data_IF_401492802155
#
_entry.id   IF_401492802155
#
_cell.length_a   1.000
_cell.length_b   1.000
_cell.length_c   1.000
_cell.angle_alpha   90.00
_cell.angle_beta   90.00
_cell.angle_gamma   90.00
#
_symmetry.space_group_name_H-M   'P 1'
#
loop_
_entity.id
_entity.type
_entity.pdbx_description
1 polymer ?
#
# COMPACT_ATOMS: atom_id res chain seq x y z
N UNK A 1 36.04 -49.50 0.74
CA UNK A 1 36.58 -47.84 1.25
C UNK A 1 35.67 -47.21 1.27
N UNK A 2 35.03 -47.01 2.28
CA UNK A 2 33.79 -46.24 2.60
C UNK A 2 34.16 -44.84 2.29
N UNK A 3 34.09 -43.88 2.02
CA UNK A 3 34.61 -42.44 2.21
C UNK A 3 33.49 -41.70 3.66
N UNK A 4 33.83 -41.20 4.55
CA UNK A 4 32.91 -40.78 5.78
C UNK A 4 32.64 -39.51 5.43
N UNK A 5 33.17 -38.62 4.57
CA UNK A 5 33.77 -36.88 4.77
C UNK A 5 32.13 -36.45 3.47
N UNK A 6 31.60 -37.14 2.86
CA UNK A 6 30.14 -37.09 1.81
C UNK A 6 29.16 -36.92 2.95
N UNK A 7 28.65 -37.66 4.01
CA UNK A 7 28.06 -37.32 4.48
C UNK A 7 27.97 -35.94 5.69
N UNK A 8 29.04 -35.83 6.07
CA UNK A 8 28.98 -34.61 7.00
C UNK A 8 29.12 -33.44 5.94
N UNK A 9 28.91 -32.77 5.28
CA UNK A 9 28.97 -32.07 4.35
C UNK A 9 27.33 -31.94 4.04
N UNK A 10 26.65 -32.92 3.80
CA UNK A 10 25.60 -32.55 3.11
C UNK A 10 24.64 -32.62 4.61
N UNK A 11 25.18 -33.16 5.85
CA UNK A 11 24.81 -32.60 6.87
C UNK A 11 24.90 -31.21 7.37
N UNK A 12 25.97 -30.89 6.92
CA UNK A 12 26.49 -29.61 7.66
C UNK A 12 25.45 -28.27 6.67
N UNK A 13 25.38 -28.89 5.80
CA UNK A 13 24.76 -27.91 4.45
C UNK A 13 23.11 -27.90 4.93
N UNK A 14 22.12 -29.21 5.19
CA UNK A 14 21.08 -29.29 5.59
C UNK A 14 20.43 -28.30 6.90
N UNK A 15 22.17 -28.54 8.07
CA UNK A 15 21.88 -28.21 9.36
C UNK A 15 21.90 -26.50 9.88
N UNK A 16 22.93 -26.48 8.33
CA UNK A 16 22.59 -24.86 8.06
C UNK A 16 21.50 -24.04 7.33
N UNK A 17 20.84 -24.76 6.61
CA UNK A 17 19.61 -24.67 5.98
C UNK A 17 18.15 -24.91 7.00
N UNK A 18 18.46 -25.93 8.02
CA UNK A 18 17.10 -25.85 8.91
C UNK A 18 17.27 -24.77 10.27
N UNK A 19 18.57 -24.39 10.30
CA UNK A 19 19.13 -23.13 11.19
C UNK A 19 18.08 -21.90 10.17
N UNK A 20 18.91 -21.64 9.39
CA UNK A 20 18.10 -20.62 8.56
C UNK A 20 16.96 -20.33 8.34
N UNK A 21 15.85 -21.35 8.27
CA UNK A 21 14.39 -21.22 8.40
C UNK A 21 13.92 -21.28 9.63
N UNK A 22 14.64 -21.78 10.59
CA UNK A 22 14.43 -21.11 11.93
C UNK A 22 14.30 -19.82 12.04
N UNK A 23 15.73 -19.53 11.79
CA UNK A 23 16.21 -17.88 12.25
C UNK A 23 15.12 -16.94 11.34
N UNK A 24 14.87 -17.32 10.25
CA UNK A 24 13.71 -16.94 9.33
C UNK A 24 12.80 -16.89 9.52
N UNK A 25 11.89 -17.97 10.34
CA UNK A 25 10.69 -18.49 11.35
C UNK A 25 10.54 -17.60 12.61
N UNK A 26 12.33 -16.74 13.21
CA UNK A 26 12.14 -16.25 14.93
C UNK A 26 11.77 -14.85 13.98
N UNK A 27 12.15 -14.73 13.25
CA UNK A 27 12.90 -13.07 12.70
C UNK A 27 11.02 -12.44 12.17
N UNK A 28 10.53 -13.62 11.48
CA UNK A 28 8.65 -13.25 11.43
C UNK A 28 8.07 -13.74 12.38
N UNK A 29 8.61 -14.38 13.94
CA UNK A 29 8.07 -14.49 15.20
C UNK A 29 8.11 -13.05 15.87
N UNK A 30 9.19 -12.42 15.63
CA UNK A 30 9.28 -11.19 16.50
C UNK A 30 8.42 -10.26 15.92
N UNK A 31 7.68 -9.77 15.16
CA UNK A 31 6.87 -9.21 14.37
C UNK A 31 5.32 -9.02 15.31
N UNK A 32 5.23 -10.46 15.82
CA UNK A 32 3.98 -10.80 16.47
C UNK A 32 4.22 -10.60 17.64
N UNK A 33 5.49 -9.58 18.86
CA UNK A 33 5.60 -9.38 19.99
C UNK A 33 5.63 -8.40 20.33
N UNK A 34 4.97 -7.37 19.15
CA UNK A 34 5.01 -5.74 19.57
C UNK A 34 3.62 -4.97 19.17
N UNK A 35 2.15 -6.14 19.69
CA UNK A 35 0.87 -5.67 19.23
C UNK A 35 0.44 -6.54 20.85
N UNK A 36 1.06 -6.18 22.05
CA UNK A 36 0.11 -6.61 22.81
C UNK A 36 0.30 -5.02 23.94
N UNK A 37 -0.70 -4.81 24.80
CA UNK A 37 -0.75 -3.26 25.33
C UNK A 37 -1.31 -2.10 24.66
N UNK A 38 -2.87 -2.53 24.23
CA UNK A 38 -3.81 -1.29 25.00
C UNK A 38 -5.17 -1.76 24.75
N UNK A 39 -5.93 -2.13 25.26
CA UNK A 39 -7.36 -2.39 25.99
C UNK A 39 -7.74 -1.16 26.26
N UNK A 40 -8.98 -0.51 26.02
CA UNK A 40 -10.12 -0.46 27.15
C UNK A 40 -11.47 -0.74 26.68
N UNK A 41 -12.20 -1.08 27.30
CA UNK A 41 -13.73 -1.35 27.49
C UNK A 41 -14.60 -1.29 26.54
N UNK A 42 -15.38 -1.99 26.27
CA UNK A 42 -16.73 -1.93 25.22
C UNK A 42 -17.87 -1.19 25.75
N UNK A 43 -18.28 -0.34 25.58
CA UNK A 43 -20.01 -0.04 25.85
C UNK A 43 -20.91 0.08 24.36
N UNK A 44 -21.91 -1.27 24.10
CA UNK A 44 -22.80 -0.65 23.47
C UNK A 44 -23.77 0.60 23.70
N UNK A 45 -23.73 1.31 22.71
CA UNK A 45 -25.11 1.99 22.94
C UNK A 45 -25.78 2.39 21.21
N UNK A 46 -27.24 2.44 21.15
CA UNK A 46 -27.37 2.81 19.32
C UNK A 46 -27.30 4.36 19.29
N UNK A 47 -27.03 4.15 17.54
CA UNK A 47 -27.47 5.50 16.69
C UNK A 47 -28.57 6.82 17.60
N UNK A 48 -27.90 7.76 17.29
CA UNK A 48 -28.59 8.95 17.52
C UNK A 48 -27.83 10.31 17.22
N UNK A 49 -27.89 10.81 16.01
CA UNK A 49 -27.28 12.08 15.58
C UNK A 49 -28.10 13.07 15.68
N UNK A 50 -27.68 14.27 16.24
CA UNK A 50 -28.60 15.31 16.26
C UNK A 50 -27.95 16.54 15.97
N UNK A 51 -26.94 16.24 14.85
CA UNK A 51 -26.05 17.28 14.35
C UNK A 51 -25.98 17.43 12.34
N UNK A 52 -26.47 18.77 12.06
CA UNK A 52 -27.10 18.86 10.63
C UNK A 52 -25.42 18.83 9.53
N UNK A 53 -25.65 18.70 8.86
CA UNK A 53 -24.04 18.54 7.76
C UNK A 53 -23.29 20.20 8.10
N UNK A 54 -22.46 20.16 8.09
CA UNK A 54 -21.52 21.40 7.93
C UNK A 54 -20.66 21.62 6.77
N UNK A 55 -21.09 20.92 5.83
CA UNK A 55 -20.69 21.46 4.53
C UNK A 55 -21.96 23.13 3.99
N UNK A 56 -23.00 22.79 4.81
CA UNK A 56 -24.40 23.64 4.64
C UNK A 56 -23.35 25.12 4.98
N UNK A 57 -22.19 25.25 5.35
CA UNK A 57 -22.07 26.86 5.42
C UNK A 57 -20.60 27.00 4.70
N UNK A 58 -20.46 26.15 4.11
CA UNK A 58 -19.45 27.01 2.73
C UNK A 58 -19.91 27.92 1.98
N UNK A 59 -21.61 28.15 2.01
CA UNK A 59 -22.09 29.17 1.25
C UNK A 59 -22.18 30.53 2.01
N UNK A 60 -21.16 31.58 1.09
CA UNK A 60 -21.45 32.84 1.60
C UNK A 60 -22.63 33.66 2.04
N UNK A 61 -22.92 33.69 3.08
CA UNK A 61 -23.48 35.11 3.20
C UNK A 61 -22.71 36.15 2.87
N UNK A 62 -22.97 36.84 2.18
CA UNK A 62 -22.20 38.17 1.62
C UNK A 62 -20.49 38.23 1.77
N UNK A 63 -19.64 37.93 1.15
CA UNK A 63 -18.53 38.16 0.56
C UNK A 63 -18.26 37.23 -0.79
N UNK A 64 -18.68 38.38 -1.74
CA UNK A 64 -18.33 38.29 -3.13
C UNK A 64 -16.92 37.43 -3.32
N UNK A 65 -16.53 36.20 -4.07
CA UNK A 65 -15.00 35.65 -4.17
C UNK A 65 -14.73 36.83 -5.50
N UNK A 66 -13.20 37.17 -5.46
CA UNK A 66 -12.88 37.60 -6.58
C UNK A 66 -13.10 36.88 -7.74
N UNK A 67 -13.38 37.72 -9.23
CA UNK A 67 -14.04 36.83 -10.16
C UNK A 67 -12.89 35.48 -10.72
N UNK A 68 -11.22 35.90 -10.42
CA UNK A 68 -10.47 35.05 -10.54
C UNK A 68 -10.45 33.92 -9.62
N UNK A 69 -10.66 34.17 -7.77
CA UNK A 69 -10.95 32.99 -7.36
C UNK A 69 -11.67 32.12 -7.57
N UNK A 70 -12.85 32.47 -7.99
CA UNK A 70 -13.74 31.79 -8.59
C UNK A 70 -14.00 31.15 -9.63
N UNK A 71 -13.14 31.66 -10.34
CA UNK A 71 -12.50 30.77 -11.67
C UNK A 71 -11.63 29.48 -11.84
N UNK A 72 -10.94 29.87 -10.43
CA UNK A 72 -9.64 28.62 -10.50
C UNK A 72 -10.16 27.92 -9.91
N UNK A 73 -11.40 27.67 -8.77
CA UNK A 73 -12.50 26.90 -8.09
C UNK A 73 -13.24 26.03 -9.36
N UNK A 74 -13.64 26.96 -9.88
CA UNK A 74 -14.82 26.17 -11.71
C UNK A 74 -13.64 25.06 -12.18
N UNK A 75 -12.43 25.68 -12.72
CA UNK A 75 -11.59 24.88 -13.22
C UNK A 75 -10.89 23.66 -12.59
N UNK A 76 -10.94 23.53 -11.49
CA UNK A 76 -10.69 22.39 -10.71
C UNK A 76 -11.69 21.74 -10.48
N UNK A 77 -13.22 22.21 -10.35
CA UNK A 77 -14.37 21.37 -10.36
C UNK A 77 -14.90 20.82 -11.99
N UNK A 78 -14.63 21.49 -12.83
CA UNK A 78 -14.33 20.54 -14.20
C UNK A 78 -13.43 19.75 -14.16
N UNK A 79 -12.33 19.45 -13.62
CA UNK A 79 -11.43 18.97 -14.33
C UNK A 79 -11.87 18.01 -13.52
N UNK A 80 -12.04 17.70 -11.85
CA UNK A 80 -12.24 16.41 -10.92
C UNK A 80 -13.73 16.19 -11.99
N UNK A 81 -15.21 16.69 -12.07
CA UNK A 81 -15.99 15.94 -13.12
C UNK A 81 -15.47 15.27 -14.12
N UNK A 82 -14.75 15.74 -15.10
CA UNK A 82 -14.13 15.35 -16.15
C UNK A 82 -13.63 13.82 -15.74
N UNK A 83 -12.42 14.18 -14.88
CA UNK A 83 -11.60 12.90 -14.28
C UNK A 83 -12.76 11.84 -13.66
N UNK A 84 -13.73 12.07 -12.84
CA UNK A 84 -14.95 11.02 -12.62
C UNK A 84 -15.55 10.87 -13.79
N UNK A 85 -16.28 11.31 -14.45
CA UNK A 85 -16.71 10.72 -15.73
C UNK A 85 -16.01 9.57 -16.35
N UNK A 86 -14.94 10.05 -16.68
CA UNK A 86 -13.71 8.79 -17.23
C UNK A 86 -13.48 7.70 -16.74
N UNK A 87 -13.86 7.76 -15.11
CA UNK A 87 -13.89 6.55 -14.21
C UNK A 87 -15.38 5.95 -14.76
N UNK A 88 -16.22 6.34 -15.16
CA UNK A 88 -17.32 5.81 -15.48
C UNK A 88 -17.38 4.25 -16.50
N UNK A 89 -17.71 3.83 -16.02
CA UNK A 89 -17.74 2.18 -16.78
C UNK A 89 -18.94 2.04 -17.83
N UNK A 90 -18.36 1.41 -18.69
CA UNK A 90 -19.54 1.34 -19.84
C UNK A 90 -19.71 0.16 -19.59
N UNK A 91 -19.01 -0.75 -19.45
CA UNK A 91 -19.15 -2.46 -19.41
C UNK A 91 -19.02 -2.43 -17.99
N UNK A 92 -19.84 -3.10 -17.15
CA UNK A 92 -20.05 -3.82 -15.61
C UNK A 92 -19.01 -4.37 -15.48
N UNK A 93 -19.32 -5.29 -16.46
CA UNK A 93 -17.72 -6.12 -16.01
C UNK A 93 -16.21 -6.04 -16.43
N UNK A 94 -15.97 -4.25 -16.07
CA UNK A 94 -14.50 -3.56 -16.44
C UNK A 94 -14.55 -3.41 -14.68
N UNK A 95 -15.81 -3.56 -13.69
CA UNK A 95 -15.50 -3.08 -11.94
C UNK A 95 -14.57 -3.82 -11.69
N UNK A 96 -13.93 -3.09 -10.84
CA UNK A 96 -12.96 -3.98 -9.97
C UNK A 96 -11.97 -5.08 -10.82
N UNK A 97 -11.70 -4.47 -12.25
CA UNK A 97 -10.74 -4.84 -12.59
C UNK A 97 -9.32 -4.10 -12.59
N UNK A 98 -7.93 -4.83 -12.37
CA UNK A 98 -7.25 -3.99 -12.31
C UNK A 98 -6.57 -2.82 -13.30
N UNK A 99 -7.00 -2.73 -14.39
CA UNK A 99 -6.92 -1.74 -15.38
C UNK A 99 -7.67 -0.74 -14.62
N UNK A 100 -9.42 -0.79 -14.15
CA UNK A 100 -9.98 0.07 -13.87
C UNK A 100 -9.42 0.65 -12.67
N UNK A 101 -8.81 -0.26 -11.73
CA UNK A 101 -8.34 0.16 -10.44
C UNK A 101 -6.95 1.13 -10.75
N UNK A 102 -6.33 1.09 -11.53
CA UNK A 102 -5.32 1.75 -12.05
C UNK A 102 -5.57 3.18 -12.51
N UNK A 103 -6.61 2.90 -13.08
CA UNK A 103 -7.01 4.46 -13.71
C UNK A 103 -7.57 5.09 -12.56
N UNK A 104 -8.35 4.27 -11.62
CA UNK A 104 -8.82 5.23 -10.30
C UNK A 104 -7.82 5.66 -9.40
N UNK A 105 -6.57 4.78 -9.54
CA UNK A 105 -5.41 5.12 -8.73
C UNK A 105 -4.77 6.41 -9.35
N UNK A 106 -4.59 6.40 -10.68
CA UNK A 106 -4.15 7.66 -11.57
C UNK A 106 -4.89 9.09 -11.27
N UNK A 107 -6.11 8.78 -11.38
CA UNK A 107 -7.11 10.06 -11.25
C UNK A 107 -7.57 10.24 -9.94
N UNK A 108 -6.56 9.58 -8.67
CA UNK A 108 -6.59 10.22 -7.64
C UNK A 108 -5.62 11.02 -6.78
N UNK A 109 -4.09 10.48 -7.93
CA UNK A 109 -2.61 10.85 -7.76
C UNK A 109 -3.00 11.90 -8.60
N UNK A 110 -3.25 12.20 -9.31
CA UNK A 110 -4.14 13.13 -10.32
C UNK A 110 -4.49 14.89 -9.67
N UNK A 111 -5.70 14.29 -8.99
CA UNK A 111 -6.48 15.19 -8.00
C UNK A 111 -5.69 15.85 -6.89
N UNK A 112 -4.99 14.77 -5.97
CA UNK A 112 -4.45 15.20 -5.19
C UNK A 112 -3.30 16.21 -5.35
N UNK A 113 -2.18 15.85 -6.74
CA UNK A 113 -1.48 16.89 -7.12
C UNK A 113 -2.24 17.79 -7.40
N UNK A 114 -3.03 18.21 -8.10
CA UNK A 114 -3.96 19.96 -8.32
C UNK A 114 -4.09 20.59 -7.44
N UNK A 115 -4.35 19.83 -6.08
CA UNK A 115 -4.21 20.58 -4.44
C UNK A 115 -3.09 21.76 -4.19
N UNK A 116 -1.91 20.90 -4.83
CA UNK A 116 -0.77 21.75 -4.47
C UNK A 116 -0.66 23.01 -5.69
N UNK A 117 -1.05 22.98 -6.72
CA UNK A 117 -1.02 23.23 -7.82
C UNK A 117 -2.23 24.50 -7.16
N UNK A 118 -3.38 24.15 -6.99
CA UNK A 118 -4.38 25.55 -6.80
C UNK A 118 -3.64 26.09 -5.15
N UNK A 119 -2.73 25.21 -4.15
CA UNK A 119 -2.58 26.52 -3.17
C UNK A 119 -1.64 27.89 -3.63
N UNK A 120 -0.49 27.09 -4.95
CA UNK A 120 0.32 27.89 -5.21
C UNK A 120 -0.30 28.83 -6.46
N UNK A 121 -1.43 29.00 -7.40
CA UNK A 121 -2.20 29.61 -7.82
C UNK A 121 -3.10 31.00 -6.72
N UNK A 122 -3.33 29.99 -5.82
CA UNK A 122 -4.53 31.21 -5.06
C UNK A 122 -3.13 32.08 -4.05
N UNK A 123 -1.79 31.80 -4.02
CA UNK A 123 -0.85 32.59 -3.29
C UNK A 123 -1.11 32.27 -1.75
N UNK A 124 -2.05 31.61 -1.30
CA UNK A 124 -2.40 30.88 -0.21
C UNK A 124 -1.56 30.03 0.83
N UNK A 125 -0.62 31.40 1.23
CA UNK A 125 0.59 30.55 2.16
C UNK A 125 -0.23 29.57 3.59
N UNK A 126 0.39 28.96 4.02
CA UNK A 126 0.30 27.57 5.20
C UNK A 126 -0.46 28.60 6.19
N UNK A 127 0.36 29.56 6.52
CA UNK A 127 0.53 30.78 7.86
C UNK A 127 -0.87 31.42 7.74
N UNK A 128 -1.88 31.01 6.70
CA UNK A 128 -3.09 31.65 6.55
C UNK A 128 -3.85 30.82 7.21
N UNK A 129 -3.70 29.25 7.44
CA UNK A 129 -4.54 28.68 7.11
C UNK A 129 -4.83 28.41 8.82
N UNK A 130 -6.15 28.27 9.14
CA UNK A 130 -6.54 27.50 10.41
C UNK A 130 -6.14 26.39 11.44
N UNK A 131 -5.78 26.64 12.40
CA UNK A 131 -5.18 25.32 13.09
C UNK A 131 -6.09 23.81 12.89
N UNK A 132 -7.31 23.88 13.33
CA UNK A 132 -8.48 22.89 13.48
C UNK A 132 -8.16 22.69 11.82
N UNK A 133 -7.69 23.01 10.69
CA UNK A 133 -8.17 22.45 9.16
C UNK A 133 -6.70 21.88 8.97
N UNK A 134 -5.66 22.32 9.62
CA UNK A 134 -4.27 21.84 9.63
C UNK A 134 -4.18 20.32 10.34
N UNK A 135 -4.89 20.24 11.54
CA UNK A 135 -4.87 19.15 12.14
C UNK A 135 -5.71 18.43 11.46
N UNK A 136 -7.11 18.44 10.76
CA UNK A 136 -7.92 17.55 10.16
C UNK A 136 -7.26 16.48 9.25
N UNK A 137 -6.69 17.89 8.10
CA UNK A 137 -5.61 17.55 7.10
C UNK A 137 -4.64 16.48 7.95
N UNK A 138 -3.57 16.81 8.64
CA UNK A 138 -2.46 15.94 9.15
C UNK A 138 -3.29 14.64 9.75
N UNK A 139 -4.52 14.38 10.38
CA UNK A 139 -4.76 13.30 10.90
C UNK A 139 -5.62 12.05 9.33
N UNK A 140 -5.99 13.23 8.83
CA UNK A 140 -6.83 12.36 7.12
C UNK A 140 -5.95 11.51 6.62
N UNK A 141 -4.43 12.57 6.44
CA UNK A 141 -3.39 11.84 5.64
C UNK A 141 -2.91 11.29 6.34
N UNK A 142 -2.37 10.90 7.55
CA UNK A 142 -2.17 9.57 8.04
C UNK A 142 -3.30 8.52 7.58
N UNK A 143 -4.43 8.54 7.95
CA UNK A 143 -5.10 7.71 7.83
C UNK A 143 -5.25 7.00 6.27
N UNK A 144 -5.44 7.76 5.52
CA UNK A 144 -4.90 7.63 4.00
C UNK A 144 -3.53 7.12 3.90
N UNK A 145 -2.46 7.16 4.31
CA UNK A 145 -1.51 6.54 4.23
C UNK A 145 -1.27 5.11 5.09
N UNK A 146 -2.59 5.22 5.96
CA UNK A 146 -2.49 3.43 6.45
C UNK A 146 -3.35 2.65 5.53
N UNK A 147 -4.12 3.17 4.84
CA UNK A 147 -5.18 2.73 3.77
C UNK A 147 -4.10 2.21 2.55
N UNK A 148 -3.13 3.09 2.26
CA UNK A 148 -2.16 3.10 1.07
C UNK A 148 -1.10 1.84 1.54
N UNK A 149 -0.80 1.62 2.72
CA UNK A 149 0.29 0.54 3.64
C UNK A 149 -0.84 -0.91 3.83
N UNK A 150 -1.92 -0.44 3.66
CA UNK A 150 -2.94 -2.21 3.88
C UNK A 150 -2.99 -2.36 2.37
N UNK A 151 -3.26 -1.75 1.50
CA UNK A 151 -3.18 -2.00 -0.29
C UNK A 151 -1.84 -2.50 -0.68
N UNK A 152 -0.49 -1.75 -0.15
CA UNK A 152 1.08 -2.54 -0.82
C UNK A 152 1.07 -3.96 -0.51
N UNK A 153 0.51 -4.02 1.60
CA UNK A 153 0.36 -5.17 1.83
C UNK A 153 -0.52 -6.21 1.38
N UNK A 154 -1.42 -6.04 0.62
CA UNK A 154 -2.16 -6.91 0.15
C UNK A 154 -1.97 -7.60 -1.28
N UNK A 155 -1.24 -6.38 -1.71
CA UNK A 155 -1.12 -6.63 -3.63
C UNK A 155 0.33 -7.40 -3.14
N UNK A 156 1.25 -7.18 -2.71
CA UNK A 156 2.55 -7.97 -1.49
C UNK A 156 2.05 -9.39 -1.36
N UNK A 157 0.88 -9.63 -0.84
CA UNK A 157 0.39 -10.77 -0.72
C UNK A 157 -0.24 -11.60 -2.05
N UNK A 158 -0.80 -11.07 -2.70
CA UNK A 158 -1.09 -11.82 -4.12
C UNK A 158 0.24 -11.99 -4.79
N UNK A 159 1.06 -11.17 -5.39
CA UNK A 159 2.41 -10.96 -5.78
C UNK A 159 2.95 -12.40 -5.35
N UNK A 160 2.75 -12.61 -4.13
CA UNK A 160 3.66 -13.59 -3.19
C UNK A 160 3.07 -15.48 -3.70
N UNK A 161 1.56 -15.13 -3.51
CA UNK A 161 0.87 -15.92 -4.29
C UNK A 161 0.76 -16.70 -5.63
N UNK A 162 1.01 -15.55 -6.58
CA UNK A 162 2.33 -16.06 -8.08
C UNK A 162 2.82 -17.20 -8.21
N UNK A 163 4.35 -17.05 -7.18
CA UNK A 163 5.13 -17.79 -6.94
C UNK A 163 4.68 -18.96 -6.84
N UNK A 164 3.77 -19.88 -6.53
CA UNK A 164 3.37 -20.85 -7.05
C UNK A 164 2.91 -21.72 -7.86
N UNK A 165 2.07 -20.42 -8.54
CA UNK A 165 1.66 -20.61 -9.54
C UNK A 165 2.78 -21.10 -10.92
N UNK A 166 3.80 -19.70 -10.37
CA UNK A 166 5.20 -20.36 -11.24
C UNK A 166 5.94 -21.39 -11.12
N UNK A 167 5.94 -22.36 -9.76
CA UNK A 167 6.30 -23.08 -9.61
C UNK A 167 5.49 -24.20 -10.25
N UNK A 168 4.48 -24.79 -10.41
CA UNK A 168 3.43 -25.62 -10.74
C UNK A 168 3.34 -25.11 -12.22
N UNK A 169 3.42 -24.10 -13.00
CA UNK A 169 3.83 -24.05 -14.02
C UNK A 169 5.30 -24.69 -14.64
N UNK A 170 6.36 -24.25 -13.90
CA UNK A 170 7.64 -24.92 -14.44
C UNK A 170 7.97 -26.68 -13.95
N UNK A 171 7.22 -26.78 -12.47
CA UNK A 171 7.29 -28.13 -12.61
C UNK A 171 6.35 -28.95 -13.89
N UNK A 172 5.17 -28.87 -14.27
CA UNK A 172 4.37 -29.12 -15.32
C UNK A 172 4.53 -28.85 -16.31
N UNK A 173 6.44 -28.30 -16.81
CA UNK A 173 6.14 -27.98 -18.53
C UNK A 173 6.54 -29.33 -19.01
N UNK A 174 5.39 -29.64 -20.12
CA UNK A 174 5.21 -30.81 -20.60
C UNK A 174 6.05 -30.86 -21.97
N UNK A 175 7.35 -29.63 -22.30
CA UNK A 175 8.02 -29.88 -22.82
C UNK A 175 8.58 -30.80 -23.68
N UNK A 176 9.09 -31.93 -23.35
CA UNK A 176 9.75 -33.13 -23.68
C UNK A 176 8.69 -34.67 -23.19
N UNK A 177 8.53 -34.87 -22.16
CA UNK A 177 7.44 -35.79 -21.41
C UNK A 177 6.33 -35.24 -20.47
N UNK A 178 5.74 -36.49 -20.17
CA UNK A 178 4.16 -36.98 -19.62
C UNK A 178 5.06 -36.47 -17.70
N UNK A 179 4.24 -35.07 -17.17
CA UNK A 179 4.52 -35.39 -15.85
C UNK A 179 4.74 -36.56 -15.09
N UNK A 180 5.68 -37.12 -14.02
CA UNK A 180 5.84 -37.79 -13.03
C UNK A 180 4.20 -37.94 -11.94
N UNK A 181 3.97 -39.15 -11.92
CA UNK A 181 2.77 -38.62 -10.58
C UNK A 181 3.40 -38.05 -9.19
N UNK A 182 4.28 -37.92 -8.81
CA UNK A 182 5.54 -37.05 -8.34
C UNK A 182 4.91 -35.69 -8.15
N UNK A 183 5.73 -34.95 -9.94
CA UNK A 183 5.18 -33.91 -9.90
C UNK A 183 3.94 -33.43 -9.98
N UNK A 184 3.04 -34.47 -10.67
CA UNK A 184 1.97 -34.33 -10.48
C UNK A 184 0.94 -33.90 -9.40
N UNK A 185 1.64 -34.72 -7.98
CA UNK A 185 1.33 -34.34 -6.75
C UNK A 185 1.11 -33.23 -5.91
N UNK A 186 3.03 -33.10 -6.30
CA UNK A 186 3.62 -31.69 -6.18
C UNK A 186 2.79 -30.42 -6.71
N UNK A 187 2.49 -30.33 -7.54
CA UNK A 187 1.36 -29.71 -8.52
C UNK A 187 0.17 -29.23 -7.72
N UNK A 188 -0.27 -30.20 -7.46
CA UNK A 188 -1.57 -30.24 -6.69
C UNK A 188 -1.37 -29.83 -5.21
N UNK A 189 -0.50 -30.11 -4.42
CA UNK A 189 -0.26 -29.38 -3.29
C UNK A 189 0.03 -28.11 -3.36
N UNK A 190 0.41 -27.39 -4.09
CA UNK A 190 1.27 -25.88 -4.52
C UNK A 190 -0.15 -25.43 -5.41
N UNK A 191 -1.71 -26.09 -6.10
CA UNK A 191 -2.65 -25.43 -6.47
C UNK A 191 -3.54 -25.10 -4.86
N UNK A 192 -3.29 -25.98 -4.29
CA UNK A 192 -4.18 -26.00 -2.61
C UNK A 192 -3.81 -25.18 -1.97
N UNK A 193 -2.46 -25.03 -1.59
CA UNK A 193 -1.62 -23.87 -1.11
C UNK A 193 -1.55 -22.59 -1.71
N UNK A 194 -1.71 -21.88 -2.89
CA UNK A 194 -2.25 -21.08 -3.52
C UNK A 194 -3.83 -20.36 -3.18
N UNK A 195 -4.75 -21.68 -3.38
CA UNK A 195 -6.12 -21.21 -3.03
C UNK A 195 -6.36 -20.86 -1.75
N UNK A 196 -5.48 -21.42 -0.24
CA UNK A 196 -5.27 -21.24 1.08
C UNK A 196 -5.17 -19.62 1.01
N UNK A 197 -3.98 -19.36 0.53
CA UNK A 197 -3.20 -17.90 0.68
C UNK A 197 -4.50 -16.89 -0.05
N UNK A 198 -4.82 -16.91 -1.09
CA UNK A 198 -5.98 -16.25 -2.00
C UNK A 198 -7.03 -15.85 -1.00
N UNK A 199 -7.42 -17.03 -0.31
CA UNK A 199 -8.31 -17.36 0.38
C UNK A 199 -8.03 -16.70 2.00
N UNK A 200 -6.84 -16.62 2.22
CA UNK A 200 -6.65 -16.10 3.84
C UNK A 200 -6.91 -14.40 3.74
N UNK A 201 -7.61 -13.94 4.93
CA UNK A 201 -8.05 -12.70 5.12
C UNK A 201 -6.49 -11.68 5.63
N UNK A 202 -6.70 -10.57 4.98
CA UNK A 202 -5.73 -10.14 5.63
C UNK A 202 -5.93 -8.67 6.46
N UNK A 203 -5.51 -8.86 7.65
CA UNK A 203 -6.47 -8.10 9.12
C UNK A 203 -6.12 -6.58 8.31
N UNK A 204 -5.14 -6.27 7.96
CA UNK A 204 -4.70 -4.30 7.73
C UNK A 204 -6.24 -4.20 6.53
N UNK A 205 -6.20 -4.60 5.32
CA UNK A 205 -7.90 -4.54 4.53
C UNK A 205 -8.65 -4.69 5.22
N UNK A 206 -9.18 -5.42 6.34
CA UNK A 206 -10.27 -5.70 7.22
C UNK A 206 -10.59 -4.27 7.77
N UNK A 207 -9.28 -3.79 8.15
CA UNK A 207 -9.34 -2.51 9.23
C UNK A 207 -9.53 -1.35 8.45
N UNK A 208 -9.52 -1.23 7.13
CA UNK A 208 -9.81 -0.19 6.28
C UNK A 208 -11.30 0.23 6.33
N UNK A 209 -12.33 -0.04 6.31
CA UNK A 209 -13.58 -0.02 6.98
C UNK A 209 -13.57 0.85 7.50
N UNK A 210 -12.53 0.61 9.27
CA UNK A 210 -12.87 1.65 10.25
C UNK A 210 -12.24 2.95 9.93
N UNK A 211 -11.15 3.19 9.02
CA UNK A 211 -10.54 4.21 8.93
C UNK A 211 -11.17 5.00 7.95
N UNK A 212 -11.58 4.01 6.94
CA UNK A 212 -12.72 5.11 5.68
C UNK A 212 -14.12 5.78 6.62
N UNK A 213 -14.63 4.90 8.12
CA UNK A 213 -15.33 5.53 8.19
C UNK A 213 -14.86 6.95 9.21
N UNK A 214 -13.80 6.73 10.02
CA UNK A 214 -13.10 7.93 10.64
C UNK A 214 -12.88 8.83 9.80
N UNK A 215 -12.52 8.78 8.22
CA UNK A 215 -12.14 9.60 7.27
C UNK A 215 -13.43 10.29 6.75
N UNK A 216 -14.55 9.24 6.52
CA UNK A 216 -16.04 10.08 6.30
C UNK A 216 -16.77 10.86 7.65
N UNK A 217 -16.09 11.10 8.92
CA UNK A 217 -16.41 11.60 9.57
C UNK A 217 -15.85 13.02 9.97
N UNK A 218 -14.35 13.03 9.57
CA UNK A 218 -13.96 14.22 9.53
C UNK A 218 -13.96 15.35 8.02
N UNK A 219 -14.77 14.61 7.18
CA UNK A 219 -15.39 15.65 6.13
C UNK A 219 -16.35 16.50 6.89
N UNK A 220 -17.34 15.51 7.67
CA UNK A 220 -17.76 16.85 8.62
C UNK A 220 -17.41 17.94 9.17
N UNK A 221 -16.52 18.71 9.34
CA UNK A 221 -16.06 19.62 10.11
C UNK A 221 -16.61 20.85 9.93
N UNK A 222 -17.36 21.39 11.40
CA UNK A 222 -17.96 22.37 11.89
C UNK A 222 -17.23 24.06 11.37
N UNK A 223 -18.01 25.10 11.25
CA UNK A 223 -17.70 26.02 10.72
C UNK A 223 -16.44 26.76 11.26
N UNK A 224 -15.66 27.00 10.63
CA UNK A 224 -14.23 27.47 10.15
C UNK A 224 -13.94 29.24 10.18
N UNK A 225 -13.89 29.93 10.53
CA UNK A 225 -13.79 31.73 9.79
C UNK A 225 -12.36 31.41 9.05
N UNK A 226 -13.28 31.19 7.57
CA UNK A 226 -12.10 31.07 6.69
C UNK A 226 -11.96 32.32 5.42
N UNK A 227 -10.80 32.73 5.16
CA UNK A 227 -10.79 33.72 3.67
C UNK A 227 -11.50 33.46 3.07
N UNK A 228 -11.55 34.19 1.91
CA UNK A 228 -12.11 33.84 0.42
C UNK A 228 -11.47 32.54 -0.20
N UNK A 229 -9.90 32.90 -0.07
CA UNK A 229 -9.00 31.73 -0.69
C UNK A 229 -9.33 30.59 0.05
N UNK A 230 -9.08 30.46 1.51
CA UNK A 230 -9.37 29.18 2.74
C UNK A 230 -11.09 28.71 2.11
N UNK A 231 -12.10 29.58 1.49
CA UNK A 231 -13.07 28.63 1.51
C UNK A 231 -12.96 27.69 0.43
N UNK A 232 -12.24 28.44 -0.69
CA UNK A 232 -11.91 27.67 -2.17
C UNK A 232 -10.80 26.61 -2.18
N UNK A 233 -10.05 26.66 -0.93
CA UNK A 233 -8.86 24.98 -0.93
C UNK A 233 -9.81 24.07 -0.06
N UNK A 234 -10.83 24.86 1.04
CA UNK A 234 -11.49 23.91 1.61
C UNK A 234 -12.58 23.22 0.89
N UNK A 235 -13.49 23.92 -0.23
CA UNK A 235 -14.01 23.27 -1.27
C UNK A 235 -13.21 22.11 -2.23
N UNK A 236 -12.14 22.53 -2.42
CA UNK A 236 -11.59 21.85 -3.23
C UNK A 236 -10.89 20.42 -2.57
N UNK A 237 -10.24 20.59 -1.06
CA UNK A 237 -10.19 19.37 -0.50
C UNK A 237 -11.40 18.65 -0.18
N UNK A 238 -12.42 18.48 -0.08
CA UNK A 238 -13.35 18.38 0.18
C UNK A 238 -13.83 17.25 -0.91
N UNK A 239 -14.00 17.68 -2.29
CA UNK A 239 -13.58 16.96 -3.65
C UNK A 239 -12.71 15.71 -3.88
N UNK A 240 -11.43 16.13 -3.01
CA UNK A 240 -10.33 15.43 -3.29
C UNK A 240 -10.63 14.32 -2.29
N UNK A 241 -11.28 14.62 -0.90
CA UNK A 241 -11.51 13.25 0.22
C UNK A 241 -12.65 12.61 -0.13
N UNK A 242 -13.92 13.32 -0.79
CA UNK A 242 -14.68 12.76 -1.37
C UNK A 242 -14.29 11.38 -2.30
N UNK A 243 -13.32 12.05 -3.12
CA UNK A 243 -12.74 10.83 -4.15
C UNK A 243 -12.14 10.01 -3.57
N UNK A 244 -11.05 10.22 -2.84
CA UNK A 244 -10.18 9.33 -2.00
C UNK A 244 -11.10 8.37 -0.96
N UNK A 245 -11.89 8.75 -0.47
CA UNK A 245 -13.09 8.06 0.53
C UNK A 245 -13.49 6.56 -0.61
N UNK A 246 -14.24 7.37 -1.83
CA UNK A 246 -14.71 6.67 -2.47
C UNK A 246 -13.91 5.29 -3.18
N UNK A 247 -12.50 6.46 -3.96
CA UNK A 247 -11.58 5.02 -4.53
C UNK A 247 -11.39 4.11 -3.35
N UNK A 248 -10.62 4.05 -2.25
CA UNK A 248 -10.42 3.60 -1.33
C UNK A 248 -11.60 2.53 -0.73
N UNK A 249 -12.60 3.32 -0.69
CA UNK A 249 -13.56 2.06 -0.17
C UNK A 249 -13.59 0.99 -1.31
N UNK A 250 -13.93 1.15 -2.41
CA UNK A 250 -14.53 0.34 -3.68
C UNK A 250 -12.80 -0.82 -4.15
N UNK A 251 -11.76 0.13 -3.09
CA UNK A 251 -10.69 -0.84 -3.32
C UNK A 251 -10.43 -2.24 -1.85
N UNK A 252 -11.02 -1.27 -1.05
CA UNK A 252 -10.82 -2.36 0.36
C UNK A 252 -11.86 -3.55 0.16
N UNK A 253 -13.38 -2.79 -0.57
CA UNK A 253 -14.01 -3.76 -0.70
C UNK A 253 -13.51 -4.87 -1.71
N UNK A 254 -13.10 -4.80 -2.90
CA UNK A 254 -12.70 -5.65 -3.81
C UNK A 254 -11.43 -6.72 -3.47
N UNK A 255 -10.67 -6.22 -2.38
CA UNK A 255 -9.48 -6.30 -1.85
C UNK A 255 -10.33 -7.53 -0.74
N UNK A 256 -11.18 -7.22 0.18
CA UNK A 256 -11.52 -7.70 1.15
C UNK A 256 -12.35 -8.98 1.17
N UNK A 257 -13.04 -8.81 -0.26
CA UNK A 257 -14.14 -9.44 -0.68
C UNK A 257 -15.65 -9.33 -0.05
N UNK A 258 -15.85 -8.17 0.53
CA UNK A 258 -16.93 -7.43 1.76
C UNK A 258 -17.46 -6.18 0.97
N UNK A 259 -18.37 -6.30 1.12
CA UNK A 259 -18.86 -4.36 1.20
C UNK A 259 -18.54 -3.74 2.32
N UNK A 260 -18.21 -4.23 3.50
CA UNK A 260 -18.21 -3.17 4.66
C UNK A 260 -17.51 -1.90 4.74
N UNK A 261 -16.70 -1.94 3.45
CA UNK A 261 -15.88 -0.78 3.23
C UNK A 261 -16.52 0.47 2.35
N UNK A 262 -17.74 -0.32 1.67
CA UNK A 262 -18.32 0.78 0.42
C UNK A 262 -19.18 1.57 1.65
N UNK A 263 -18.90 2.97 1.07
CA UNK A 263 -19.55 4.16 1.74
C UNK A 263 -20.07 4.92 0.53
N UNK A 264 -21.61 5.53 0.77
CA UNK A 264 -22.19 6.02 0.11
C UNK A 264 -22.36 7.28 0.82
N UNK A 265 -21.42 8.35 0.16
CA UNK A 265 -21.59 9.81 0.14
C UNK A 265 -22.74 10.62 -0.74
N UNK A 266 -23.17 11.14 0.11
CA UNK A 266 -24.19 12.04 -0.32
C UNK A 266 -23.42 13.64 -0.49
N UNK A 267 -23.65 13.61 -1.52
CA UNK A 267 -22.58 15.44 -2.13
C UNK A 267 -23.91 16.54 -3.00
N UNK A 268 -23.90 17.38 -2.85
CA UNK A 268 -24.72 18.18 -2.95
C UNK A 268 -24.96 18.96 -4.23
N UNK A 269 -25.83 19.22 -5.10
CA UNK A 269 -26.14 19.32 -6.50
C UNK A 269 -25.37 20.72 -6.83
N UNK A 270 -24.25 21.59 -5.69
CA UNK A 270 -24.09 22.96 -5.42
C UNK A 270 -22.52 22.92 -5.85
N UNK A 271 -21.61 21.17 -6.59
CA UNK A 271 -20.35 21.20 -6.35
C UNK A 271 -20.76 20.80 -7.96
N UNK A 272 -20.08 21.14 -8.97
CA UNK A 272 -20.02 21.25 -10.53
C UNK A 272 -19.75 19.59 -10.94
N UNK A 273 -19.15 18.67 -10.01
CA UNK A 273 -18.55 17.59 -10.11
C UNK A 273 -19.82 16.47 -9.45
N UNK A 274 -20.74 16.95 -8.76
CA UNK A 274 -21.32 16.47 -7.93
C UNK A 274 -22.35 15.17 -9.35
N UNK A 275 -22.94 15.77 -10.35
CA UNK A 275 -24.21 14.73 -10.94
C UNK A 275 -22.57 13.79 -11.42
N UNK A 276 -21.44 13.94 -11.38
CA UNK A 276 -20.39 13.00 -12.64
C UNK A 276 -20.08 11.90 -11.25
N UNK A 277 -19.66 12.13 -9.60
CA UNK A 277 -20.05 11.62 -9.00
C UNK A 277 -20.95 10.86 -8.47
N UNK A 278 -22.11 11.18 -8.50
CA UNK A 278 -23.25 10.46 -7.57
C UNK A 278 -23.72 9.18 -8.78
N UNK A 279 -23.40 9.75 -10.06
CA UNK A 279 -23.71 8.69 -11.05
C UNK A 279 -22.46 7.67 -10.82
N UNK A 280 -21.50 7.98 -10.74
CA UNK A 280 -20.23 6.94 -10.89
C UNK A 280 -20.55 6.46 -9.53
N UNK A 281 -20.78 6.65 -8.37
CA UNK A 281 -21.40 5.89 -7.05
C UNK A 281 -22.10 4.95 -7.36
N UNK A 282 -23.47 5.36 -7.77
CA UNK A 282 -24.32 4.61 -8.09
C UNK A 282 -24.18 3.32 -8.80
N UNK A 283 -23.51 3.68 -10.03
CA UNK A 283 -22.91 2.81 -10.81
C UNK A 283 -21.82 1.40 -10.47
N UNK A 284 -20.88 2.26 -9.57
CA UNK A 284 -19.87 1.72 -9.05
C UNK A 284 -20.52 0.52 -7.94
N UNK A 285 -20.70 1.27 -6.95
CA UNK A 285 -21.56 0.80 -5.91
C UNK A 285 -22.36 0.07 -5.93
N UNK A 286 -22.84 -0.15 -6.95
CA UNK A 286 -24.43 -1.01 -7.42
C UNK A 286 -23.90 -1.99 -7.81
N UNK A 287 -22.51 -2.05 -8.89
CA UNK A 287 -22.33 -3.24 -9.44
C UNK A 287 -21.54 -4.17 -8.07
N UNK A 288 -20.56 -3.59 -7.41
CA UNK A 288 -19.88 -3.91 -6.72
C UNK A 288 -20.73 -4.81 -5.64
N UNK A 289 -21.69 -4.51 -5.15
CA UNK A 289 -23.23 -5.03 -4.20
C UNK A 289 -23.62 -6.23 -5.14
N UNK A 290 -23.63 -6.11 -6.36
CA UNK A 290 -24.70 -7.03 -6.87
C UNK A 290 -23.59 -8.41 -7.18
N UNK A 291 -22.42 -8.14 -7.46
CA UNK A 291 -21.34 -9.03 -6.98
C UNK A 291 -21.11 -9.89 -6.04
N UNK A 292 -21.17 -9.19 -5.03
CA UNK A 292 -21.79 -9.55 -3.41
C UNK A 292 -22.59 -10.37 -3.39
N UNK A 293 -24.16 -10.11 -3.83
CA UNK A 293 -25.30 -10.77 -3.91
C UNK A 293 -25.60 -11.82 -4.35
N UNK A 294 -24.43 -12.33 -5.62
CA UNK A 294 -24.58 -13.37 -6.32
C UNK A 294 -23.35 -14.38 -5.92
N UNK A 295 -22.79 -13.97 -5.03
CA UNK A 295 -21.93 -14.83 -4.10
C UNK A 295 -20.71 -15.12 -4.42
N UNK A 296 -19.99 -14.67 -5.40
CA UNK A 296 -18.91 -14.60 -5.84
C UNK A 296 -17.81 -14.54 -5.10
N UNK A 297 -16.76 -15.33 -4.54
CA UNK A 297 -15.87 -15.29 -3.99
C UNK A 297 -14.53 -14.32 -4.24
N UNK A 298 -14.09 -14.08 -5.15
CA UNK A 298 -13.54 -13.39 -5.44
C UNK A 298 -13.83 -12.39 -6.56
N UNK A 299 -13.71 -11.11 -6.06
CA UNK A 299 -14.64 -9.99 -6.82
C UNK A 299 -13.30 -9.42 -7.40
N UNK A 300 -12.63 -9.36 -7.41
CA UNK A 300 -10.91 -8.91 -8.43
C UNK A 300 -11.07 -9.75 -10.10
N UNK A 301 -11.55 -9.48 -10.65
CA UNK A 301 -12.15 -9.97 -12.11
C UNK A 301 -10.69 -10.96 -12.97
N UNK A 302 -9.61 -9.94 -12.68
CA UNK A 302 -8.35 -11.01 -13.16
C UNK A 302 -7.83 -11.84 -12.17
N UNK A 303 -8.64 -12.07 -10.68
CA UNK A 303 -7.69 -13.09 -10.04
C UNK A 303 -8.81 -14.47 -10.36
N UNK A 304 -10.31 -13.82 -10.36
CA UNK A 304 -11.27 -15.05 -10.95
C UNK A 304 -10.59 -15.70 -12.15
N UNK A 305 -9.63 -15.18 -13.40
CA UNK A 305 -9.88 -15.73 -14.46
C UNK A 305 -8.67 -16.68 -13.99
N UNK A 306 -7.76 -16.10 -12.96
CA UNK A 306 -6.64 -17.36 -12.71
C UNK A 306 -7.57 -18.41 -11.69
N UNK A 307 -8.10 -18.16 -11.11
CA UNK A 307 -8.64 -18.67 -10.25
C UNK A 307 -9.88 -19.98 -10.92
N UNK A 308 -9.96 -19.43 -11.94
CA UNK A 308 -10.87 -20.18 -12.87
C UNK A 308 -9.56 -21.38 -13.77
N UNK A 309 -8.66 -20.79 -14.18
CA UNK A 309 -7.69 -21.70 -14.96
C UNK A 309 -7.00 -22.67 -13.74
N UNK A 310 -6.96 -22.52 -12.24
CA UNK A 310 -6.95 -22.93 -10.83
C UNK A 310 -7.51 -24.28 -11.26
N UNK A 311 -9.05 -24.12 -11.19
CA UNK A 311 -9.98 -24.73 -11.08
C UNK A 311 -9.95 -25.50 -12.05
N UNK A 312 -9.55 -25.55 -13.50
CA UNK A 312 -9.39 -26.50 -14.45
C UNK A 312 -7.93 -27.58 -14.57
N UNK A 313 -6.92 -27.16 -14.26
CA UNK A 313 -5.80 -27.42 -13.46
C UNK A 313 -5.92 -28.40 -12.30
N UNK A 314 -6.85 -27.91 -11.57
CA UNK A 314 -6.39 -28.65 -10.23
C UNK A 314 -7.01 -30.62 -10.72
N UNK A 315 -7.91 -30.69 -11.20
CA UNK A 315 -8.44 -32.73 -11.54
C UNK A 315 -7.71 -33.27 -12.23
N UNK A 316 -6.27 -32.42 -12.95
CA UNK A 316 -5.61 -32.71 -13.61
C UNK A 316 -4.44 -33.07 -13.12
N UNK A 317 -3.94 -32.63 -12.19
CA UNK A 317 -3.01 -32.96 -11.31
C UNK A 317 -2.93 -33.77 -10.13
N UNK A 318 -4.78 -34.18 -10.14
CA UNK A 318 -4.95 -35.39 -9.08
C UNK A 318 -4.30 -37.15 -9.44
N UNK A 319 -3.92 -37.34 -8.45
CA UNK A 319 -3.00 -38.95 -8.83
C UNK A 319 -4.16 -40.19 -8.68
N UNK A 320 -5.64 -40.46 -9.87
CA UNK A 320 -6.10 -40.83 -9.43
C UNK A 320 -5.59 -41.99 -10.72
N UNK A 321 -6.67 -43.28 -10.83
CA UNK A 321 -6.52 -43.95 -11.52
C UNK A 321 -6.34 -44.20 -13.21
N UNK A 322 -6.55 -43.23 -13.68
CA UNK A 322 -7.07 -42.91 -15.10
C UNK A 322 -5.50 -41.66 -15.28
N UNK A 323 -4.70 -41.53 -16.23
CA UNK A 323 -3.66 -41.09 -16.90
C UNK A 323 -4.44 -39.49 -17.01
N UNK A 324 -4.35 -38.95 -17.12
CA UNK A 324 -4.56 -37.14 -17.22
C UNK A 324 -4.32 -37.05 -18.82
N UNK A 325 -5.32 -36.47 -20.11
CA UNK A 325 -5.13 -36.29 -21.06
C UNK A 325 -3.79 -35.11 -21.33
N UNK A 326 -2.51 -36.03 -21.83
CA UNK A 326 -1.40 -34.94 -22.03
C UNK A 326 -1.37 -33.66 -22.73
N UNK A 327 -2.99 -33.46 -23.76
CA UNK A 327 -2.87 -32.46 -24.33
C UNK A 327 -3.84 -31.20 -23.74
N UNK A 328 -4.50 -31.88 -23.01
CA UNK A 328 -5.59 -31.08 -22.24
C UNK A 328 -4.37 -30.69 -20.44
N UNK A 329 -3.85 -31.13 -19.98
CA UNK A 329 -2.70 -30.72 -18.98
C UNK A 329 -1.98 -29.64 -19.96
N UNK A 330 -1.18 -29.89 -21.14
CA UNK A 330 -0.53 -28.77 -21.63
C UNK A 330 -1.25 -27.44 -22.08
N UNK A 331 -2.34 -27.58 -22.69
CA UNK A 331 -2.92 -26.22 -22.39
C UNK A 331 -3.58 -25.80 -21.59
N UNK A 332 -4.10 -26.21 -20.05
CA UNK A 332 -4.84 -25.98 -19.29
C UNK A 332 -3.30 -25.58 -18.37
N UNK A 333 -2.22 -25.58 -18.26
CA UNK A 333 -0.77 -24.91 -18.04
C UNK A 333 -0.30 -23.64 -18.71
N UNK A 334 -0.37 -23.53 -20.12
CA UNK A 334 -0.43 -22.61 -21.21
C UNK A 334 -1.33 -21.30 -20.29
N UNK A 335 -2.68 -21.86 -20.54
CA UNK A 335 -4.13 -20.68 -19.69
C UNK A 335 -3.52 -20.28 -18.45
N UNK A 336 -3.07 -21.35 -17.19
CA UNK A 336 -3.10 -20.70 -16.15
C UNK A 336 -1.33 -19.75 -16.32
N UNK A 337 -0.61 -19.86 -17.43
CA UNK A 337 0.73 -19.39 -17.23
C UNK A 337 -0.02 -17.98 -18.02
N UNK A 338 -0.66 -18.22 -18.88
CA UNK A 338 -0.68 -16.55 -19.50
C UNK A 338 -1.82 -16.07 -18.85
N UNK A 339 -2.46 -16.14 -17.83
CA UNK A 339 -3.61 -15.29 -16.65
C UNK A 339 -2.80 -14.94 -15.75
N UNK A 340 -1.59 -16.03 -15.02
CA UNK A 340 -1.24 -15.12 -14.35
C UNK A 340 -0.16 -14.59 -14.51
N UNK A 341 0.71 -14.53 -15.69
CA UNK A 341 1.37 -13.41 -16.21
C UNK A 341 0.92 -11.89 -16.12
N UNK A 342 -0.22 -12.02 -16.78
CA UNK A 342 -1.62 -11.06 -17.27
C UNK A 342 -1.72 -10.05 -15.79
N UNK A 343 -2.19 -11.48 -14.39
CA UNK A 343 -2.44 -10.77 -13.48
C UNK A 343 -1.92 -9.99 -12.94
N UNK A 344 -0.29 -10.61 -12.54
CA UNK A 344 0.86 -10.02 -12.35
C UNK A 344 1.70 -9.16 -12.55
N UNK A 345 1.22 -8.90 -13.93
CA UNK A 345 2.14 -7.82 -14.69
C UNK A 345 0.79 -6.42 -14.06
N UNK A 346 -0.32 -6.12 -14.20
CA UNK A 346 -1.26 -5.66 -13.49
C UNK A 346 -1.27 -5.44 -11.87
N UNK A 347 -1.05 -6.18 -11.22
CA UNK A 347 -0.55 -5.86 -10.08
C UNK A 347 0.76 -5.13 -9.70
N UNK A 348 1.71 -4.97 -10.45
CA UNK A 348 2.75 -4.58 -10.40
C UNK A 348 2.70 -3.28 -10.89
N UNK A 349 2.01 -2.87 -11.76
CA UNK A 349 1.28 -1.48 -11.97
C UNK A 349 0.63 -0.79 -11.05
N UNK A 350 -0.07 -1.60 -10.71
CA UNK A 350 -1.17 -1.21 -9.42
C UNK A 350 -0.41 -0.54 -8.75
N UNK A 351 0.34 -1.41 -7.71
CA UNK A 351 1.36 -1.59 -6.41
C UNK A 351 2.42 -0.77 -7.02
N UNK A 352 2.72 0.33 -8.19
CA UNK A 352 3.57 1.37 -8.48
C UNK A 352 2.74 2.50 -8.42
N UNK A 353 1.66 2.53 -8.71
CA UNK A 353 0.33 3.50 -8.38
C UNK A 353 -0.33 3.65 -7.12
N UNK A 354 -0.25 3.04 -6.20
CA UNK A 354 -0.37 2.48 -5.25
C UNK A 354 0.42 3.79 -3.89
N UNK A 355 2.14 3.56 -4.26
CA UNK A 355 3.08 4.06 -4.15
C UNK A 355 3.22 5.33 -4.44
N UNK A 356 3.05 5.89 -5.43
CA UNK A 356 3.11 6.85 -6.22
C UNK A 356 2.06 7.51 -5.55
N UNK A 357 0.47 7.47 -5.08
CA UNK A 357 0.01 7.80 -3.87
C UNK A 357 0.30 8.17 -2.81
N UNK A 358 0.83 7.09 -2.09
CA UNK A 358 1.42 7.40 -0.55
C UNK A 358 2.64 8.53 -1.03
N UNK A 359 3.04 8.40 -2.01
CA UNK A 359 4.32 9.51 -2.09
C UNK A 359 3.82 11.05 -1.85
N UNK A 360 2.74 11.41 -3.21
CA UNK A 360 1.97 12.31 -2.70
C UNK A 360 1.47 12.80 -1.99
N UNK A 361 1.02 11.58 -0.59
CA UNK A 361 0.08 12.30 0.52
C UNK A 361 1.16 12.55 1.45
N UNK A 362 2.40 11.65 1.41
CA UNK A 362 3.43 11.86 2.40
C UNK A 362 4.14 12.90 2.06
N UNK A 363 4.31 13.76 1.13
CA UNK A 363 4.98 14.79 0.44
C UNK A 363 3.73 16.05 0.48
N UNK A 364 2.81 16.04 0.84
CA UNK A 364 1.77 16.95 0.84
C UNK A 364 2.13 17.36 2.27
N UNK A 365 1.77 16.22 3.63
CA UNK A 365 1.89 15.90 4.68
C UNK A 365 3.07 17.03 5.24
N UNK A 366 4.63 16.42 4.92
CA UNK A 366 5.78 16.64 5.04
C UNK A 366 5.77 18.61 4.68
N UNK A 367 5.49 19.01 3.23
CA UNK A 367 5.23 20.38 3.36
C UNK A 367 4.53 21.42 4.13
N UNK A 368 3.42 20.62 5.01
CA UNK A 368 2.55 21.45 5.81
C UNK A 368 3.55 21.63 6.82
N UNK A 369 4.25 19.84 7.46
CA UNK A 369 4.94 20.46 8.46
C UNK A 369 6.24 21.42 8.45
N UNK A 370 6.87 20.96 7.35
CA UNK A 370 8.18 22.03 7.49
C UNK A 370 7.70 23.45 7.32
N UNK A 371 6.30 24.06 6.37
CA UNK A 371 6.23 25.24 6.56
C UNK A 371 5.64 25.68 7.96
N UNK A 372 4.68 24.75 9.10
CA UNK A 372 4.50 24.99 10.25
C UNK A 372 5.83 25.31 10.99
N UNK A 373 7.33 24.58 10.94
CA UNK A 373 8.23 24.94 11.65
C UNK A 373 8.95 25.76 11.33
N UNK A 374 9.11 26.31 10.08
CA UNK A 374 9.24 27.74 9.19
C UNK A 374 8.55 28.78 10.13
N UNK A 375 7.42 28.71 10.26
CA UNK A 375 6.39 29.97 10.67
C UNK A 375 6.60 29.94 12.42
N UNK A 376 6.96 29.27 12.82
CA UNK A 376 7.23 29.11 14.49
C UNK A 376 8.70 29.87 14.49
N UNK A 377 9.99 29.97 13.73
CA UNK A 377 10.81 30.13 13.68
C UNK A 377 10.98 31.70 13.95
N UNK A 378 10.17 32.50 12.58
CA UNK A 378 9.98 33.42 12.08
C UNK A 378 8.96 34.44 13.29
N UNK A 379 8.04 33.92 13.92
CA UNK A 379 7.63 34.37 14.95
C UNK A 379 8.18 34.45 16.19
N UNK A 380 9.14 33.26 16.33
CA UNK A 380 10.13 33.05 17.74
C UNK A 380 10.99 34.41 16.97
N UNK A 381 11.47 34.77 15.84
CA UNK A 381 12.54 35.83 15.27
C UNK A 381 11.88 36.88 15.83
N UNK A 382 10.52 37.17 15.68
CA UNK A 382 10.25 38.61 15.62
C UNK A 382 9.75 38.80 17.24
N UNK A 383 9.29 37.86 17.90
CA UNK A 383 9.61 38.04 19.44
C UNK A 383 10.93 38.61 20.04
N UNK A 384 12.06 37.97 19.33
CA UNK A 384 13.36 38.41 20.01
C UNK A 384 14.35 39.79 19.34
N UNK A 385 13.49 40.20 19.28
CA UNK A 385 13.54 41.78 18.74
C UNK A 385 13.37 42.31 20.35
N UNK A 386 13.52 41.92 21.66
CA UNK A 386 13.94 41.75 23.01
C UNK A 386 13.82 40.90 23.67
N UNK A 387 15.45 40.60 24.40
CA UNK A 387 16.24 39.77 25.01
C UNK A 387 17.21 39.42 24.46
N UNK A 388 18.32 39.14 24.99
CA UNK A 388 19.64 38.69 24.48
C UNK A 388 19.49 37.44 25.48
N UNK A 389 20.61 36.41 24.49
CA UNK A 389 20.66 34.76 24.49
C UNK A 389 21.25 34.67 25.86
N UNK A 390 20.42 33.14 26.24
CA UNK A 390 21.01 32.30 26.95
C UNK A 390 20.16 30.66 26.49
N UNK A 391 21.16 29.48 26.49
CA UNK A 391 20.51 27.99 26.81
C UNK A 391 20.24 27.47 24.99
N UNK A 392 21.56 26.76 24.49
CA UNK A 392 21.68 25.56 24.49
C UNK A 392 20.42 24.31 24.77
N UNK A 393 19.28 24.26 23.92
CA UNK A 393 18.82 22.83 23.95
C UNK A 393 18.22 22.31 22.96
N UNK A 394 18.50 22.45 21.87
CA UNK A 394 17.87 22.14 20.51
C UNK A 394 18.60 20.76 19.54
N UNK A 395 19.34 19.84 20.27
CA UNK A 395 19.77 18.68 19.30
C UNK A 395 19.56 17.48 19.91
N UNK A 396 18.73 17.58 20.34
CA UNK A 396 18.01 15.74 20.77
C UNK A 396 17.26 15.49 19.73
N UNK A 397 16.21 16.07 18.85
CA UNK A 397 15.03 15.51 18.26
C UNK A 397 15.42 15.14 17.30
N UNK A 398 16.60 15.05 16.42
CA UNK A 398 17.27 14.94 15.11
C UNK A 398 17.40 13.42 15.25
N UNK A 399 17.77 12.69 16.20
CA UNK A 399 18.13 10.74 16.31
C UNK A 399 17.04 10.36 16.19
N UNK A 400 15.35 10.61 16.55
CA UNK A 400 14.49 9.61 16.16
C UNK A 400 13.84 9.65 14.85
N UNK A 401 13.60 10.39 13.63
CA UNK A 401 13.46 10.55 12.75
C UNK A 401 14.11 9.54 11.84
N UNK A 402 15.40 9.90 11.75
CA UNK A 402 17.08 8.89 10.84
C UNK A 402 16.89 7.37 11.25
N UNK A 403 16.45 6.93 12.71
CA UNK A 403 16.41 5.96 12.98
C UNK A 403 15.27 5.09 12.27
N UNK A 404 14.41 5.09 12.06
CA UNK A 404 13.73 4.99 11.39
C UNK A 404 13.24 4.84 10.23
N UNK A 405 13.95 5.57 9.53
CA UNK A 405 14.31 5.71 8.01
C UNK A 405 15.53 4.97 7.67
N UNK A 406 16.33 4.76 8.48
CA UNK A 406 17.42 3.76 8.65
C UNK A 406 16.74 2.23 9.03
N UNK A 407 15.82 1.68 9.81
CA UNK A 407 15.12 0.81 9.70
C UNK A 407 14.36 0.22 8.73
N UNK A 408 13.82 1.04 7.79
CA UNK A 408 13.42 0.33 6.70
C UNK A 408 14.40 0.27 5.25
N UNK A 409 15.03 1.63 5.25
CA UNK A 409 16.17 1.05 4.04
C UNK A 409 17.25 -0.38 4.87
N UNK A 410 17.49 -0.70 5.77
CA UNK A 410 17.85 -2.01 6.26
C UNK A 410 16.87 -3.22 5.77
N UNK A 411 15.81 -2.66 5.84
CA UNK A 411 14.86 -4.24 5.49
C UNK A 411 14.63 -4.64 4.27
N UNK A 412 14.21 -3.53 3.33
CA UNK A 412 14.29 -3.67 1.81
C UNK A 412 16.28 -3.74 1.72
N UNK A 413 17.07 -3.14 2.03
CA UNK A 413 18.86 -4.03 2.16
C UNK A 413 18.95 -5.45 2.09
N UNK A 414 17.94 -5.74 3.04
CA UNK A 414 18.10 -7.07 3.30
C UNK A 414 17.48 -8.59 1.99
N UNK A 415 16.56 -7.56 1.60
CA UNK A 415 15.23 -8.27 0.84
C UNK A 415 16.47 -8.26 -0.53
N UNK A 416 16.76 -7.03 -1.10
CA UNK A 416 17.76 -6.77 -2.05
C UNK A 416 19.18 -7.55 -1.93
N UNK A 417 19.98 -7.61 -0.83
CA UNK A 417 20.95 -8.31 -0.64
C UNK A 417 20.30 -9.97 -1.11
N UNK A 418 19.13 -10.29 -0.15
CA UNK A 418 18.54 -11.92 -0.32
C UNK A 418 18.87 -12.48 -1.86
N UNK A 419 18.01 -11.27 -2.55
CA UNK A 419 17.44 -11.55 -3.82
C UNK A 419 19.08 -11.50 -5.27
N UNK A 420 20.25 -11.00 -4.51
CA UNK A 420 21.76 -10.51 -5.14
C UNK A 420 21.93 -12.36 -4.78
N UNK A 421 21.97 -12.57 -3.32
CA UNK A 421 22.74 -13.74 -3.12
C UNK A 421 22.98 -15.38 -3.80
N UNK A 422 21.60 -15.11 -4.49
CA UNK A 422 20.91 -16.23 -5.43
C UNK A 422 21.86 -15.99 -6.47
N UNK A 423 22.16 -14.84 -6.89
CA UNK A 423 23.31 -14.31 -8.67
C UNK A 423 24.86 -14.32 -8.22
N UNK A 424 25.48 -15.04 -9.79
CA UNK A 424 26.49 -14.73 -9.01
C UNK A 424 27.75 -13.58 -9.43
N UNK A 425 27.10 -12.90 -9.25
CA UNK A 425 27.60 -11.44 -9.13
C UNK A 425 28.46 -10.81 -7.60
N UNK A 426 28.94 -11.50 -6.78
CA UNK A 426 28.89 -11.22 -5.56
C UNK A 426 30.32 -10.37 -4.85
N UNK A 427 31.27 -10.33 -5.72
CA UNK A 427 32.28 -10.04 -5.57
C UNK A 427 32.56 -8.35 -5.11
N UNK A 428 31.83 -7.57 -6.01
CA UNK A 428 32.33 -6.03 -6.46
C UNK A 428 31.01 -5.55 -5.27
N UNK A 429 29.95 -5.92 -4.99
CA UNK A 429 28.84 -5.50 -4.82
C UNK A 429 29.04 -5.65 -2.84
N UNK A 430 30.02 -6.52 -2.56
CA UNK A 430 30.19 -6.57 -1.04
C UNK A 430 30.86 -5.68 -0.70
N UNK A 431 31.78 -5.12 -1.22
CA UNK A 431 32.61 -4.22 -1.03
C UNK A 431 32.11 -2.82 -0.71
N UNK A 432 31.43 -2.83 -1.49
CA UNK A 432 30.44 -1.15 -1.84
C UNK A 432 29.65 -1.19 -0.55
N UNK A 433 28.58 -2.11 0.10
CA UNK A 433 28.21 -2.47 1.26
C UNK A 433 28.92 -1.96 2.43
N UNK A 434 30.53 -2.49 2.35
CA UNK A 434 31.04 -2.89 3.65
C UNK A 434 31.70 -0.96 3.96
N UNK A 435 31.92 -0.11 2.67
CA UNK A 435 31.98 0.89 2.21
C UNK A 435 31.00 2.09 2.91
N UNK A 436 29.56 2.18 2.63
CA UNK A 436 29.00 2.46 3.00
C UNK A 436 27.96 2.18 4.42
N UNK A 437 28.09 0.92 4.96
CA UNK A 437 27.95 0.86 6.27
C UNK A 437 29.09 1.01 7.33
N UNK A 438 30.49 1.09 6.80
CA UNK A 438 30.92 2.15 7.46
C UNK A 438 31.16 3.45 7.61
N UNK A 439 30.62 3.89 6.96
CA UNK A 439 30.26 5.45 6.94
C UNK A 439 28.92 5.63 7.20
N UNK A 440 28.26 4.82 7.92
CA UNK A 440 26.84 5.00 8.56
C UNK A 440 26.91 4.68 10.35
N UNK A 441 27.77 3.86 10.40
CA UNK A 441 28.37 3.59 11.65
C UNK A 441 29.10 4.26 12.55
N UNK A 442 29.83 5.35 11.94
CA UNK A 442 30.10 6.71 12.39
C UNK A 442 29.29 7.91 13.09
N UNK A 443 28.12 7.47 12.34
CA UNK A 443 26.98 8.75 12.71
C UNK A 443 25.86 8.21 14.13
N UNK A 444 25.60 6.92 13.94
CA UNK A 444 25.04 6.50 15.36
C UNK A 444 25.70 5.44 16.42
N UNK A 445 25.61 5.50 17.97
CA UNK A 445 26.00 4.32 18.78
C UNK A 445 25.26 3.17 18.65
N UNK A 446 23.96 2.99 18.61
CA UNK A 446 23.52 1.89 18.24
C UNK A 446 23.91 1.31 17.13
N UNK A 447 23.82 1.65 15.76
CA UNK A 447 24.73 1.17 15.03
C UNK A 447 26.05 0.74 14.86
N UNK A 448 26.89 1.03 15.94
CA UNK A 448 27.63 1.12 16.43
C UNK A 448 28.01 -0.38 16.80
N UNK A 449 26.91 -0.81 17.99
CA UNK A 449 27.13 -2.29 18.37
C UNK A 449 26.69 -3.59 17.83
N UNK A 450 25.44 -2.95 16.53
CA UNK A 450 24.89 -3.69 15.50
C UNK A 450 25.93 -3.74 14.36
N UNK A 451 26.60 -2.96 14.04
CA UNK A 451 27.76 -3.49 12.97
C UNK A 451 28.97 -3.82 13.44
N UNK A 452 29.67 -3.82 14.80
CA UNK A 452 30.42 -4.83 15.51
C UNK A 452 29.93 -6.42 15.15
N UNK A 453 28.49 -6.61 15.57
CA UNK A 453 27.71 -7.94 15.40
C UNK A 453 27.97 -8.25 14.09
N UNK A 454 27.36 -7.59 12.98
CA UNK A 454 27.35 -7.41 11.62
C UNK A 454 28.82 -8.05 11.06
N UNK A 455 29.48 -6.88 11.48
CA UNK A 455 31.27 -7.44 11.07
C UNK A 455 31.60 -8.49 11.62
N UNK A 456 31.17 -9.09 12.49
CA UNK A 456 31.59 -10.48 13.36
C UNK A 456 31.39 -11.46 12.29
N UNK A 457 29.86 -11.71 11.90
CA UNK A 457 28.71 -12.56 11.20
C UNK A 457 29.80 -12.66 9.77
N UNK A 458 30.26 -10.99 9.03
CA UNK A 458 30.89 -11.19 7.96
C UNK A 458 32.35 -11.73 7.86
N UNK A 459 33.09 -11.28 8.50
CA UNK A 459 34.22 -11.93 8.99
C UNK A 459 34.47 -13.54 9.03
N UNK A 460 33.71 -13.93 9.79
CA UNK A 460 33.45 -15.33 10.02
C UNK A 460 32.74 -16.19 8.73
N UNK A 461 32.35 -15.56 8.08
CA UNK A 461 31.61 -15.80 6.74
C UNK A 461 32.95 -15.87 5.43
N UNK A 462 33.61 -14.94 5.60
CA UNK A 462 34.67 -14.05 4.80
C UNK A 462 35.94 -15.69 4.97
N UNK A 463 36.01 -15.71 6.54
CA UNK A 463 37.25 -16.86 7.12
C UNK A 463 36.44 -18.24 6.34
N UNK A 464 35.57 -18.48 6.37
CA UNK A 464 34.87 -19.67 5.98
C UNK A 464 35.16 -19.92 4.56
N UNK A 465 34.60 -18.90 3.65
CA UNK A 465 34.99 -19.22 2.29
C UNK A 465 36.42 -19.07 1.61
N UNK A 466 37.60 -18.42 2.83
CA UNK A 466 38.96 -18.45 2.29
C UNK A 466 39.22 -19.94 2.32
N UNK A 467 38.67 -20.41 3.64
CA UNK A 467 38.73 -21.95 4.19
C UNK A 467 38.76 -23.41 2.73
N UNK A 468 37.62 -22.96 1.75
CA UNK A 468 36.92 -23.87 1.14
C UNK A 468 38.09 -23.48 -0.38
N UNK A 469 38.72 -22.21 -0.21
CA UNK A 469 40.16 -21.90 -1.62
C UNK A 469 41.18 -22.84 -1.33
N UNK A 470 41.38 -23.55 -0.36
CA UNK A 470 42.75 -23.89 0.07
C UNK A 470 42.73 -25.54 -0.50
#
# INVERSE_FOLDING_TARGET
MNNPNLTDSALKYKLSEEKLIEFVLAVCSIDNIYIEMSLPHDEHRPSFFPFGNPFRMIFPKDTYPSPRILELLNSFEETLAKRLRKLHVKDKSEVLSLAWMKSAMESLCETHTDIKSLITELKFPVSDWEDKWMDVYLDSSVSVLDICIAFSSEISRLNQSQLLLQCVRHVLDVSSDFPSSEKLLRSHNSLDDWKLQITSKNQKIENCSLILNKLTGSLYLGKAKTSAKGKVLMRAMYGVMVQTIFVCGVFSAGFSGSENALIDLQVSDKFLWAEAFNGLQLDVNGEVRDLFRHGSKTVLKDLEAVDSCVKNLHPLTSTGADQPDAEKLKHSVLDLGSSSEIFSAGLDILSKEVENFFQIVLSGRDALLCNLRVSDVQSKKQKKGQYRPSDLLERRIVDFSSELFLGIISAHFVHVWVKLFFTEECVVLSSICVVYCSALSRFSRSLRSRWKMFRTVINESTEKLQLVRF
#
